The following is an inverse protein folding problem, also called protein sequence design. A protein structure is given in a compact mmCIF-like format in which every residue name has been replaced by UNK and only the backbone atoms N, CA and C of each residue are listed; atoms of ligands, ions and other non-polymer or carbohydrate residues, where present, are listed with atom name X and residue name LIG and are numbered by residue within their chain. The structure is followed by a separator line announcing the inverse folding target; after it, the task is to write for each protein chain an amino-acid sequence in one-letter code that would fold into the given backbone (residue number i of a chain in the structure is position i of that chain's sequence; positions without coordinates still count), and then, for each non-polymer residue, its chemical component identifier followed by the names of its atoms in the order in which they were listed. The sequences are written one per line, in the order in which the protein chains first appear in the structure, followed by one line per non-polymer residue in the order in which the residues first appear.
data_IF_632587198765
#
_entry.id   IF_632587198765
#
_cell.length_a   1.000
_cell.length_b   1.000
_cell.length_c   1.000
_cell.angle_alpha   90.00
_cell.angle_beta   90.00
_cell.angle_gamma   90.00
#
_symmetry.space_group_name_H-M   'P 1'
#
loop_
_entity.id
_entity.type
_entity.pdbx_description
1 polymer ?
#
# COMPACT_ATOMS: atom_id res chain seq x y z
N UNK A 1 3.12 17.44 34.97
CA UNK A 1 3.91 18.44 34.01
C UNK A 1 4.20 17.35 32.87
N UNK A 2 3.79 17.39 31.89
CA UNK A 2 3.54 17.02 30.87
C UNK A 2 5.27 17.07 29.99
N UNK A 3 5.67 16.14 29.96
CA UNK A 3 6.99 16.07 29.34
C UNK A 3 6.45 16.21 27.94
N UNK A 4 6.63 17.52 27.34
CA UNK A 4 7.00 17.92 26.30
C UNK A 4 7.71 16.67 25.27
N UNK A 5 7.49 15.73 24.50
CA UNK A 5 7.91 14.94 24.01
C UNK A 5 9.18 15.89 22.45
N UNK A 6 10.27 15.39 22.86
CA UNK A 6 10.80 16.31 21.89
C UNK A 6 9.98 15.78 19.91
N UNK A 7 10.21 16.98 19.21
CA UNK A 7 9.61 16.48 17.71
C UNK A 7 10.37 15.48 17.73
N UNK A 8 10.00 14.51 16.82
CA UNK A 8 9.99 13.94 15.79
C UNK A 8 11.26 14.21 14.52
N UNK A 9 11.94 13.59 13.77
CA UNK A 9 12.94 14.46 12.90
C UNK A 9 12.01 14.24 11.21
N UNK A 10 11.61 15.15 10.40
CA UNK A 10 10.32 15.79 9.47
C UNK A 10 10.29 14.59 8.78
N UNK A 11 9.33 13.92 8.12
CA UNK A 11 9.54 12.76 6.81
C UNK A 11 9.96 13.40 5.51
N UNK A 12 9.79 14.44 5.39
CA UNK A 12 9.85 15.50 4.20
C UNK A 12 11.23 15.97 4.28
N UNK A 13 12.39 16.09 5.46
CA UNK A 13 13.49 16.32 5.79
C UNK A 13 14.35 14.72 5.44
N UNK A 14 13.94 13.59 5.33
CA UNK A 14 14.56 12.59 4.79
C UNK A 14 15.29 12.47 3.57
N UNK A 15 16.24 12.39 2.95
CA UNK A 15 17.17 12.58 2.20
C UNK A 15 18.11 11.23 1.46
N UNK A 16 17.84 10.78 0.49
CA UNK A 16 18.68 9.66 -0.13
C UNK A 16 17.86 8.58 -0.05
N UNK A 17 16.56 8.46 0.24
CA UNK A 17 15.51 7.42 0.89
C UNK A 17 14.50 7.29 0.35
N UNK A 18 14.29 7.72 -1.35
CA UNK A 18 12.96 8.60 -2.30
C UNK A 18 12.41 6.90 -2.37
N UNK A 19 12.97 5.89 -2.88
CA UNK A 19 12.29 4.85 -2.86
C UNK A 19 11.68 4.19 -1.11
N UNK A 20 12.07 4.29 -0.72
CA UNK A 20 11.99 4.04 0.39
C UNK A 20 10.40 4.89 1.08
N UNK A 21 10.84 5.78 0.60
CA UNK A 21 9.57 6.93 0.99
C UNK A 21 8.14 6.94 0.38
N UNK A 22 8.62 6.76 -1.06
CA UNK A 22 7.33 6.54 -1.98
C UNK A 22 7.05 5.02 -1.59
N UNK A 23 7.61 4.16 -1.38
CA UNK A 23 7.16 2.25 -0.97
C UNK A 23 6.13 2.93 0.48
N UNK A 24 6.05 3.47 1.67
CA UNK A 24 6.02 3.83 2.32
C UNK A 24 4.50 4.39 2.46
N UNK A 25 4.63 5.52 1.73
CA UNK A 25 3.76 6.38 1.06
C UNK A 25 2.42 5.53 0.44
N UNK A 26 2.67 4.34 -0.18
CA UNK A 26 1.79 3.56 -1.56
C UNK A 26 0.92 2.44 -0.25
N UNK A 27 2.00 1.93 0.73
CA UNK A 27 1.40 1.14 1.52
C UNK A 27 0.40 1.58 2.33
N UNK A 28 0.16 3.42 2.92
CA UNK A 28 -0.51 4.22 3.69
C UNK A 28 -1.55 3.85 2.63
N UNK A 29 -1.81 4.09 1.30
CA UNK A 29 -2.46 5.27 0.16
C UNK A 29 -3.45 3.32 -0.11
N UNK A 30 -2.75 2.40 0.21
CA UNK A 30 -3.36 0.93 -0.09
C UNK A 30 -2.67 0.26 0.98
N UNK A 31 -3.34 -0.55 2.11
CA UNK A 31 -2.52 -1.34 3.11
C UNK A 31 -2.51 -2.65 2.27
N UNK A 32 -3.66 -3.10 1.85
CA UNK A 32 -3.61 -4.37 0.87
C UNK A 32 -2.14 -4.57 -0.01
N UNK A 33 -1.74 -3.93 -0.79
CA UNK A 33 -0.73 -4.03 -0.72
C UNK A 33 0.09 -5.55 -0.02
N UNK A 34 0.14 -5.38 1.43
CA UNK A 34 0.43 -6.26 2.43
C UNK A 34 2.30 -5.77 3.04
N UNK A 35 2.45 -4.71 2.82
CA UNK A 35 3.44 -4.03 3.86
C UNK A 35 5.13 -3.99 2.56
N UNK A 36 6.06 -3.32 3.55
CA UNK A 36 7.12 -2.85 3.00
C UNK A 36 8.19 -3.66 3.86
N UNK A 37 8.88 -4.44 3.80
CA UNK A 37 9.94 -4.98 3.88
C UNK A 37 11.51 -4.02 3.39
N UNK A 38 12.31 -3.60 4.71
CA UNK A 38 13.39 -2.40 4.61
C UNK A 38 14.46 -3.60 4.95
N UNK A 39 15.13 -3.75 3.59
CA UNK A 39 16.65 -4.24 3.53
C UNK A 39 17.49 -3.24 3.65
N UNK A 40 18.98 -3.61 4.39
CA UNK A 40 19.98 -2.55 4.84
C UNK A 40 20.89 -2.76 5.76
N UNK A 41 22.04 -1.81 5.56
CA UNK A 41 22.78 -2.41 6.92
C UNK A 41 22.63 -1.23 7.78
N UNK A 42 23.02 -1.31 9.18
CA UNK A 42 22.53 -0.43 10.35
C UNK A 42 23.06 1.09 10.13
N UNK A 43 22.50 1.77 10.87
CA UNK A 43 22.89 3.12 10.56
C UNK A 43 22.15 3.99 8.95
N UNK A 44 21.78 3.27 8.30
CA UNK A 44 21.24 4.01 7.50
C UNK A 44 19.62 4.93 7.63
N UNK A 45 19.25 5.12 8.54
CA UNK A 45 18.79 6.26 9.50
C UNK A 45 16.84 5.22 8.75
N UNK A 46 16.76 3.65 8.79
CA UNK A 46 15.49 2.98 8.64
C UNK A 46 14.51 3.19 9.82
N UNK A 47 14.51 3.28 11.13
CA UNK A 47 13.91 3.32 11.58
C UNK A 47 13.41 4.88 12.07
N UNK A 48 14.52 6.07 12.09
CA UNK A 48 14.36 7.44 11.75
C UNK A 48 13.27 8.15 10.38
N UNK A 49 13.07 7.28 9.55
CA UNK A 49 12.16 7.76 8.70
C UNK A 49 10.79 7.03 8.36
N UNK A 50 10.58 5.44 9.18
CA UNK A 50 9.70 4.95 9.92
C UNK A 50 8.72 5.70 10.35
N UNK A 51 9.27 5.76 11.99
CA UNK A 51 9.11 6.98 12.96
C UNK A 51 8.55 8.32 12.30
N UNK A 52 9.50 9.31 11.32
CA UNK A 52 8.73 10.19 10.97
C UNK A 52 7.56 9.98 9.99
N UNK A 53 7.35 8.87 8.65
CA UNK A 53 6.46 8.50 8.11
C UNK A 53 4.88 8.58 9.41
N UNK A 54 5.16 7.32 10.12
CA UNK A 54 4.00 7.32 11.55
C UNK A 54 3.85 8.73 11.92
N UNK A 55 4.62 9.21 12.10
CA UNK A 55 3.40 10.75 12.79
C UNK A 55 3.09 11.94 11.65
N UNK A 56 3.88 11.25 10.00
CA UNK A 56 2.85 12.14 9.37
C UNK A 56 1.78 12.26 9.15
N UNK A 57 1.05 10.59 9.85
CA UNK A 57 -0.19 9.99 9.48
C UNK A 57 -0.96 10.57 11.22
N UNK A 58 -0.38 11.48 11.47
CA UNK A 58 -1.59 12.27 12.68
C UNK A 58 -1.26 11.62 13.68
N UNK A 59 -2.56 11.23 14.09
CA UNK A 59 -3.19 10.63 15.45
C UNK A 59 -3.16 8.95 15.49
N UNK A 60 -2.27 8.44 13.72
CA UNK A 60 -2.24 7.20 14.03
C UNK A 60 -1.17 6.41 14.93
N UNK A 61 -1.64 4.91 15.43
CA UNK A 61 -0.73 4.54 16.40
C UNK A 61 0.15 4.01 15.74
N UNK A 62 1.37 4.56 15.97
CA UNK A 62 2.71 3.56 15.58
C UNK A 62 2.99 2.40 16.86
N UNK A 63 2.90 0.92 16.19
CA UNK A 63 3.20 0.40 17.66
C UNK A 63 4.31 -0.37 16.89
N UNK A 64 5.22 -0.67 18.02
CA UNK A 64 6.58 -1.27 17.48
C UNK A 64 6.13 -2.82 18.61
N UNK A 65 6.78 -3.73 17.49
CA UNK A 65 6.83 -5.26 17.75
C UNK A 65 8.30 -5.61 18.24
N UNK A 66 8.40 -6.28 19.67
CA UNK A 66 9.60 -6.37 20.43
C UNK A 66 9.98 -7.71 19.92
N UNK A 67 11.18 -7.90 19.25
CA UNK A 67 11.73 -9.56 19.06
C UNK A 67 11.27 -10.52 20.01
N UNK A 68 10.68 -10.44 20.96
CA UNK A 68 10.64 -11.72 22.44
C UNK A 68 8.95 -11.26 22.59
N UNK A 69 8.62 -11.11 21.67
CA UNK A 69 7.11 -10.79 21.90
C UNK A 69 6.29 -12.21 21.83
N UNK A 70 5.69 -12.82 23.12
CA UNK A 70 4.94 -13.76 22.57
C UNK A 70 3.68 -13.77 21.70
N UNK A 71 2.78 -14.96 20.90
CA UNK A 71 1.67 -14.99 20.37
C UNK A 71 0.70 -14.39 20.76
N UNK A 72 0.20 -14.46 22.40
CA UNK A 72 -0.46 -14.11 23.06
C UNK A 72 -0.85 -12.76 23.32
N UNK A 73 0.63 -11.86 23.07
CA UNK A 73 0.84 -10.56 23.10
C UNK A 73 0.53 -9.69 21.67
N UNK A 74 1.08 -10.55 20.66
CA UNK A 74 0.59 -10.18 19.17
C UNK A 74 -1.01 -10.55 18.65
N UNK A 75 -1.67 -11.17 19.17
CA UNK A 75 -2.49 -11.55 18.55
C UNK A 75 -3.61 -11.22 19.69
N UNK A 76 -3.41 -10.96 21.06
CA UNK A 76 -4.25 -11.14 22.03
C UNK A 76 -4.65 -12.40 22.57
N UNK A 77 -5.34 -11.68 23.93
CA UNK A 77 -5.85 -13.37 24.62
C UNK A 77 -6.84 -13.27 25.29
N UNK A 78 -7.58 -14.41 25.63
CA UNK A 78 -9.00 -14.50 26.55
C UNK A 78 -8.68 -13.65 27.97
N UNK A 79 -8.99 -12.76 28.55
CA UNK A 79 -9.33 -12.41 30.04
C UNK A 79 -9.59 -13.60 31.29
N UNK A 80 -9.10 -14.30 31.53
CA UNK A 80 -9.00 -15.61 32.02
C UNK A 80 -9.81 -15.47 33.65
N UNK A 81 -9.48 -14.51 33.77
CA UNK A 81 -9.57 -13.68 35.29
C UNK A 81 -11.10 -13.80 35.66
N UNK A 82 -11.17 -13.09 34.20
CA UNK A 82 -12.15 -12.58 34.02
C UNK A 82 -13.71 -13.73 33.52
N UNK A 83 -13.23 -14.13 33.04
CA UNK A 83 -13.73 -16.01 32.67
C UNK A 83 -14.49 -16.80 33.82
N UNK A 84 -13.16 -16.69 34.76
CA UNK A 84 -13.45 -17.32 36.26
C UNK A 84 -14.32 -16.79 37.13
N UNK A 85 -13.94 -15.62 37.03
CA UNK A 85 -14.73 -14.41 38.07
C UNK A 85 -16.59 -14.19 37.98
N UNK A 86 -16.87 -13.95 36.04
CA UNK A 86 -17.67 -13.42 35.84
C UNK A 86 -18.55 -14.74 35.14
N UNK A 87 -17.96 -15.52 34.82
CA UNK A 87 -18.46 -16.56 33.55
C UNK A 87 -18.65 -15.78 31.90
N UNK A 88 -18.20 -14.66 32.12
CA UNK A 88 -18.21 -14.07 30.65
C UNK A 88 -16.79 -13.83 29.88
N UNK A 89 -16.73 -14.35 28.65
CA UNK A 89 -15.31 -14.40 28.25
C UNK A 89 -15.05 -12.63 27.87
N UNK A 90 -14.30 -12.43 28.02
CA UNK A 90 -13.45 -11.24 27.54
C UNK A 90 -12.05 -10.88 26.88
N UNK A 91 -12.31 -10.18 25.61
CA UNK A 91 -10.96 -10.77 24.92
C UNK A 91 -10.24 -9.35 25.32
N UNK A 92 -8.80 -9.38 25.52
CA UNK A 92 -7.41 -8.73 25.19
C UNK A 92 -6.85 -8.27 24.29
N UNK A 93 -7.21 -6.96 23.39
CA UNK A 93 -6.52 -6.85 22.19
C UNK A 93 -4.98 -6.74 22.16
N UNK A 94 -4.67 -7.88 20.93
CA UNK A 94 -2.72 -7.49 20.98
C UNK A 94 -2.15 -6.66 20.09
N UNK A 95 -0.44 -6.66 19.91
CA UNK A 95 -0.25 -5.33 19.52
C UNK A 95 -0.84 -5.41 17.92
N UNK A 96 -1.56 -6.42 16.64
CA UNK A 96 -2.59 -5.89 16.08
C UNK A 96 -3.21 -5.49 15.68
N UNK A 97 -4.30 -5.48 17.16
CA UNK A 97 -5.51 -4.78 17.41
C UNK A 97 -5.10 -3.15 17.66
N UNK A 98 -3.72 -3.03 18.68
CA UNK A 98 -3.37 -1.67 18.93
C UNK A 98 -3.08 -0.83 17.60
N UNK A 99 -2.41 -1.64 16.57
CA UNK A 99 -2.06 -0.94 15.38
C UNK A 99 -3.23 -0.74 14.41
N UNK A 100 -4.67 -1.17 14.69
CA UNK A 100 -5.52 -0.26 14.02
C UNK A 100 -5.92 0.58 13.20
N UNK A 101 -5.59 1.31 12.03
CA UNK A 101 -5.43 2.62 11.70
C UNK A 101 -4.10 3.09 11.46
N UNK A 102 -3.11 2.70 11.59
CA UNK A 102 -1.74 3.35 12.36
C UNK A 102 -0.48 2.27 11.44
N UNK A 103 0.52 1.90 12.17
CA UNK A 103 2.30 1.59 11.75
C UNK A 103 2.10 0.39 12.46
N UNK A 104 1.82 -0.69 12.25
CA UNK A 104 3.03 -1.84 13.16
C UNK A 104 4.53 -1.69 12.48
N UNK A 105 5.38 -1.56 13.50
CA UNK A 105 7.00 -1.65 12.85
C UNK A 105 7.45 -2.58 13.86
N UNK A 106 8.28 -3.36 13.00
CA UNK A 106 9.49 -5.07 13.25
C UNK A 106 10.32 -4.41 13.35
N UNK A 107 11.21 -4.06 14.14
CA UNK A 107 12.28 -4.27 13.90
C UNK A 107 13.36 -5.64 13.82
N UNK A 108 13.78 -5.52 13.14
CA UNK A 108 14.78 -7.41 12.57
C UNK A 108 13.60 -8.23 12.30
N UNK A 109 13.19 -8.52 11.67
CA UNK A 109 12.02 -9.24 11.38
C UNK A 109 12.55 -10.03 11.29
N UNK A 110 13.94 -10.23 10.65
CA UNK A 110 14.44 -11.71 10.47
C UNK A 110 14.36 -12.61 11.77
N UNK A 111 14.84 -12.11 12.55
CA UNK A 111 14.65 -12.47 14.12
C UNK A 111 13.61 -12.66 14.88
N UNK A 112 12.44 -12.65 14.47
CA UNK A 112 10.97 -12.91 14.74
C UNK A 112 11.19 -15.20 14.61
N UNK A 113 10.25 -15.50 15.03
CA UNK A 113 9.65 -16.59 14.69
C UNK A 113 8.87 -17.21 13.68
N UNK A 114 9.13 -17.61 12.96
CA UNK A 114 8.45 -17.40 11.20
C UNK A 114 6.81 -17.79 11.58
N UNK A 115 6.33 -18.18 12.66
CA UNK A 115 4.85 -18.48 12.53
C UNK A 115 4.05 -17.29 12.94
N UNK A 116 5.39 -16.21 13.85
CA UNK A 116 4.74 -14.73 14.13
C UNK A 116 4.90 -13.68 12.91
N UNK A 117 5.91 -13.90 11.72
CA UNK A 117 6.14 -13.25 10.62
C UNK A 117 4.79 -14.06 10.41
N UNK A 118 4.13 -15.03 10.06
CA UNK A 118 2.96 -15.58 8.79
C UNK A 118 1.90 -14.85 9.47
N UNK A 119 1.84 -14.96 11.18
CA UNK A 119 0.30 -14.27 11.94
C UNK A 119 0.38 -12.98 11.16
N UNK A 120 1.88 -11.81 11.45
CA UNK A 120 1.42 -10.96 10.89
C UNK A 120 0.90 -9.99 9.80
N UNK A 121 1.64 -11.36 8.16
CA UNK A 121 1.76 -11.23 7.49
C UNK A 121 -0.07 -11.76 6.49
N UNK A 122 -0.40 -12.87 7.26
CA UNK A 122 -2.18 -12.76 7.45
C UNK A 122 -2.81 -11.38 7.94
N UNK A 123 -2.53 -10.70 8.78
CA UNK A 123 -3.31 -9.94 9.53
C UNK A 123 -3.15 -8.84 8.48
N UNK A 124 -2.23 -8.34 8.03
CA UNK A 124 -2.01 -7.19 7.15
C UNK A 124 -1.92 -7.55 5.53
N UNK A 125 -2.60 -8.91 5.12
CA UNK A 125 -3.20 -9.21 3.91
C UNK A 125 -4.74 -9.45 4.25
N UNK A 126 -5.15 -9.84 5.56
CA UNK A 126 -7.20 -9.60 5.40
C UNK A 126 -7.48 -8.32 6.14
N UNK A 127 -6.73 -7.50 6.73
CA UNK A 127 -6.89 -6.49 7.55
C UNK A 127 -8.23 -6.65 8.91
N UNK A 128 -7.63 -8.24 9.36
CA UNK A 128 -8.45 -8.53 10.57
C UNK A 128 -7.30 -9.93 11.40
N UNK A 129 -7.39 -9.89 12.51
CA UNK A 129 -6.78 -10.89 13.76
C UNK A 129 -7.73 -12.20 14.42
N UNK A 130 -7.85 -13.71 14.04
CA UNK A 130 -8.73 -13.89 14.80
C UNK A 130 -7.48 -14.87 15.55
N UNK A 131 -8.45 -14.64 16.85
CA UNK A 131 -7.46 -15.59 18.09
C UNK A 131 -9.01 -16.90 18.64
N UNK A 132 -8.13 -17.85 18.21
CA UNK A 132 -9.11 -19.20 18.32
C UNK A 132 -8.53 -19.74 19.73
N UNK A 133 -9.21 -20.26 20.72
CA UNK A 133 -8.61 -20.29 21.93
C UNK A 133 -10.00 -20.82 22.42
N UNK A 134 -9.77 -22.41 23.61
CA UNK A 134 -10.91 -23.01 23.91
C UNK A 134 -12.09 -23.25 23.53
N UNK A 135 -12.70 -23.28 22.55
CA UNK A 135 -13.51 -23.00 21.60
C UNK A 135 -14.35 -22.35 21.62
N UNK A 136 -13.45 -21.15 21.61
CA UNK A 136 -13.66 -19.54 21.86
C UNK A 136 -13.03 -18.73 20.54
N UNK A 137 -13.77 -18.51 19.59
CA UNK A 137 -13.23 -17.79 18.18
C UNK A 137 -13.52 -16.13 18.91
N UNK A 138 -12.67 -14.93 18.53
CA UNK A 138 -13.17 -14.00 18.14
C UNK A 138 -11.94 -13.40 16.89
N UNK A 139 -12.96 -12.40 16.78
CA UNK A 139 -11.90 -11.59 15.48
C UNK A 139 -12.32 -9.92 15.67
N UNK A 140 -11.08 -9.22 15.43
CA UNK A 140 -11.30 -8.20 15.89
C UNK A 140 -10.27 -7.36 14.18
N UNK A 141 -10.81 -6.11 14.16
CA UNK A 141 -10.13 -4.98 12.89
C UNK A 141 -8.49 -5.27 13.47
N UNK A 142 -7.81 -5.23 12.23
CA UNK A 142 -6.04 -4.94 12.33
C UNK A 142 -5.89 -5.06 11.16
N UNK A 143 -6.31 -3.49 10.29
CA UNK A 143 -5.61 -2.85 9.32
C UNK A 143 -4.89 -1.58 9.47
N UNK A 144 -3.58 -1.79 9.49
CA UNK A 144 -2.54 -1.16 9.26
C UNK A 144 -1.10 -1.51 8.13
N UNK A 145 -0.40 -0.16 8.62
CA UNK A 145 0.75 -0.24 7.86
C UNK A 145 1.78 -1.41 7.97
N UNK A 146 2.40 -2.32 7.34
CA UNK A 146 3.43 -3.40 8.21
C UNK A 146 4.80 -2.75 7.41
N UNK A 147 5.51 -2.83 8.79
CA UNK A 147 7.22 -2.01 7.93
C UNK A 147 7.66 -3.04 8.74
N UNK A 148 8.57 -3.77 8.06
CA UNK A 148 9.31 -4.69 8.79
C UNK A 148 10.89 -4.23 8.37
N UNK A 149 11.94 -3.88 9.32
CA UNK A 149 12.89 -4.12 8.84
C UNK A 149 14.14 -5.21 9.12
N UNK A 150 15.02 -5.40 8.10
CA UNK A 150 16.02 -6.73 8.10
C UNK A 150 17.31 -6.43 7.71
N UNK A 151 18.56 -6.42 8.53
CA UNK A 151 20.00 -6.38 8.19
C UNK A 151 20.19 -8.12 7.41
N UNK A 152 20.74 -8.10 6.26
CA UNK A 152 20.89 -9.25 5.50
C UNK A 152 22.41 -9.53 6.27
N UNK A 153 23.35 -9.30 6.91
CA UNK A 153 24.01 -9.60 7.37
C UNK A 153 23.63 -10.70 8.90
N UNK A 154 22.67 -10.61 9.45
CA UNK A 154 21.97 -11.11 10.70
C UNK A 154 21.24 -11.99 9.75
N UNK A 155 21.62 -12.47 8.85
CA UNK A 155 20.26 -13.70 8.21
C UNK A 155 19.40 -13.02 7.54
N UNK A 156 18.89 -13.78 6.62
CA UNK A 156 17.57 -13.58 6.05
C UNK A 156 16.06 -13.99 6.03
N UNK A 157 15.07 -13.11 6.19
CA UNK A 157 13.98 -14.16 6.01
C UNK A 157 14.00 -15.62 5.15
N UNK A 158 13.09 -16.82 5.35
CA UNK A 158 12.70 -17.60 4.64
C UNK A 158 12.41 -16.92 3.43
N UNK A 159 12.45 -17.67 1.68
CA UNK A 159 11.83 -16.85 0.84
C UNK A 159 10.39 -17.05 0.81
N UNK A 160 9.55 -17.97 1.41
CA UNK A 160 7.74 -17.89 1.55
C UNK A 160 7.93 -16.78 2.26
N UNK A 161 8.46 -16.55 3.58
CA UNK A 161 7.35 -15.23 4.01
C UNK A 161 8.32 -13.67 3.55
N UNK A 162 9.22 -14.21 2.55
CA UNK A 162 10.02 -12.71 2.38
C UNK A 162 8.83 -12.53 0.84
N UNK A 163 8.44 -13.61 0.52
CA UNK A 163 7.47 -13.39 -0.96
C UNK A 163 6.09 -12.74 -0.56
N UNK A 164 5.67 -12.91 1.05
CA UNK A 164 4.85 -12.71 1.39
C UNK A 164 4.28 -10.52 1.87
N UNK A 165 5.30 -10.06 2.26
CA UNK A 165 5.79 -8.83 1.79
C UNK A 165 4.89 -8.31 0.48
N UNK A 166 4.86 -7.27 0.52
CA UNK A 166 3.78 -6.49 -0.48
C UNK A 166 5.66 -5.76 -1.48
N UNK A 167 6.10 -4.96 -0.80
CA UNK A 167 7.23 -4.13 -1.27
C UNK A 167 8.47 -5.04 -0.72
N UNK A 168 9.49 -4.50 -1.18
CA UNK A 168 10.62 -4.98 -1.05
C UNK A 168 11.93 -3.46 -1.33
N UNK A 169 12.27 -2.30 -0.18
CA UNK A 169 13.00 -1.90 -0.55
C UNK A 169 14.87 -1.94 0.19
N UNK A 170 15.31 -2.10 -0.99
CA UNK A 170 17.04 -1.47 -0.62
C UNK A 170 17.72 -0.42 -0.13
N UNK A 171 17.79 -0.46 0.95
CA UNK A 171 18.63 1.15 1.96
C UNK A 171 20.07 1.26 1.75
N UNK A 172 21.09 1.34 1.10
CA UNK A 172 21.90 1.37 1.30
C UNK A 172 22.59 3.05 1.60
N UNK A 173 24.30 3.41 2.53
CA UNK A 173 24.45 4.23 2.67
C UNK A 173 24.77 4.99 1.22
N UNK A 174 24.43 6.35 0.76
CA UNK A 174 24.82 6.98 -0.46
C UNK A 174 26.56 7.12 -0.78
N UNK A 175 26.68 6.81 -1.70
CA UNK A 175 27.95 6.93 -2.32
C UNK A 175 28.39 8.57 -2.66
N UNK A 176 27.38 9.21 -2.83
CA UNK A 176 27.32 10.38 -3.30
C UNK A 176 27.61 11.46 -2.37
N UNK A 177 28.51 12.13 -2.49
CA UNK A 177 29.51 13.30 -1.38
C UNK A 177 28.13 14.21 -1.06
N UNK A 178 27.42 14.65 -1.52
CA UNK A 178 26.95 15.74 -1.50
C UNK A 178 25.27 15.07 -1.10
N UNK A 179 25.15 14.07 -1.58
CA UNK A 179 23.73 13.48 -0.92
C UNK A 179 24.35 13.29 1.25
N UNK A 180 25.11 13.07 0.75
CA UNK A 180 26.26 12.24 2.46
C UNK A 180 26.07 13.69 3.20
N UNK A 181 26.79 14.85 2.84
CA UNK A 181 26.64 15.79 3.41
C UNK A 181 25.84 16.73 3.67
N UNK A 182 24.80 16.78 2.96
CA UNK A 182 23.12 17.37 2.73
C UNK A 182 22.77 16.09 4.76
N UNK A 183 22.53 15.08 4.46
CA UNK A 183 22.02 14.02 5.48
C UNK A 183 22.65 14.51 7.09
N UNK A 184 24.41 14.85 6.81
CA UNK A 184 24.84 15.43 7.80
C UNK A 184 24.09 16.68 8.33
N UNK A 185 24.18 17.46 7.40
CA UNK A 185 23.46 19.00 7.79
C UNK A 185 22.45 18.67 8.61
N UNK A 186 21.50 18.19 7.70
CA UNK A 186 19.99 18.47 8.09
C UNK A 186 19.91 17.73 9.71
N UNK A 187 20.74 16.49 10.11
CA UNK A 187 21.12 16.04 10.96
C UNK A 187 21.74 16.47 12.15
N UNK A 188 22.67 17.62 11.89
CA UNK A 188 23.37 18.42 13.07
C UNK A 188 22.82 19.75 13.25
N UNK A 189 21.61 20.30 12.30
CA UNK A 189 20.17 20.96 12.35
C UNK A 189 19.67 21.00 13.14
N UNK A 190 18.98 19.70 13.16
CA UNK A 190 18.08 19.09 13.97
C UNK A 190 18.29 19.06 15.69
N UNK A 191 19.94 18.53 15.54
CA UNK A 191 20.08 18.34 16.31
C UNK A 191 20.44 19.51 17.45
N UNK A 192 20.92 20.49 16.63
CA UNK A 192 20.84 21.77 17.40
C UNK A 192 19.56 22.61 17.94
N UNK A 193 18.64 22.68 17.06
CA UNK A 193 17.21 22.68 18.00
C UNK A 193 16.16 22.41 16.81
N UNK A 194 15.58 20.83 17.32
CA UNK A 194 14.37 20.25 17.00
C UNK A 194 13.66 20.63 16.68
N UNK A 195 12.93 21.91 17.73
CA UNK A 195 11.90 22.61 17.37
C UNK A 195 11.46 22.93 16.12
N UNK A 196 12.63 24.40 16.07
CA UNK A 196 12.41 25.34 15.21
C UNK A 196 12.91 24.43 13.76
N UNK A 197 14.03 23.54 13.44
CA UNK A 197 14.05 22.47 12.26
C UNK A 197 12.39 21.98 12.34
N UNK A 198 11.79 21.19 13.02
CA UNK A 198 10.09 20.41 12.98
C UNK A 198 9.64 21.65 12.13
N UNK A 199 9.42 22.66 12.60
CA UNK A 199 8.69 23.67 12.38
C UNK A 199 8.78 24.25 10.81
N UNK A 200 10.05 24.14 10.33
CA UNK A 200 10.67 24.37 9.00
C UNK A 200 10.14 23.25 8.25
N UNK A 201 9.76 21.87 8.20
CA UNK A 201 9.30 21.37 7.77
C UNK A 201 7.96 20.96 7.39
N UNK A 202 7.42 21.36 8.61
CA UNK A 202 5.94 21.30 8.89
C UNK A 202 4.76 21.19 7.68
N UNK A 203 5.31 22.48 6.90
CA UNK A 203 4.24 22.49 5.97
C UNK A 203 4.75 21.68 4.90
N UNK A 204 5.63 20.94 4.63
CA UNK A 204 5.76 20.31 3.82
C UNK A 204 5.37 18.85 3.92
N UNK A 205 5.48 18.18 5.48
CA UNK A 205 5.30 17.20 5.69
C UNK A 205 3.35 17.18 5.94
N UNK A 206 3.22 18.15 5.96
CA UNK A 206 1.02 18.87 6.00
C UNK A 206 0.37 18.61 4.82
N UNK A 207 1.74 18.74 3.88
CA UNK A 207 1.27 18.68 2.15
C UNK A 207 0.67 17.25 2.07
N UNK A 208 2.15 16.53 2.44
CA UNK A 208 2.39 15.19 2.13
C UNK A 208 1.53 14.40 2.91
N UNK A 209 0.86 14.69 4.26
CA UNK A 209 0.29 13.69 4.87
C UNK A 209 -1.57 14.05 4.08
N UNK A 210 -1.89 15.61 3.85
CA UNK A 210 -3.06 15.60 3.02
C UNK A 210 -2.98 14.99 1.81
N UNK A 211 -2.05 15.02 1.00
CA UNK A 211 -2.10 14.17 -0.42
C UNK A 211 -2.18 12.52 -0.42
N UNK A 212 -1.75 12.66 1.03
CA UNK A 212 -1.76 11.06 1.18
C UNK A 212 -3.50 10.24 1.45
N UNK A 213 -4.25 11.27 2.43
CA UNK A 213 -5.57 11.57 2.79
C UNK A 213 -6.80 11.42 1.47
N UNK A 214 -5.73 12.47 0.32
CA UNK A 214 -6.67 12.77 -0.63
C UNK A 214 -6.72 11.40 -1.92
N UNK A 215 -5.18 10.32 -1.76
CA UNK A 215 -5.10 9.48 -2.16
C UNK A 215 -5.67 8.48 -1.77
N UNK A 216 -6.00 8.38 -0.86
CA UNK A 216 -6.90 6.91 -0.49
C UNK A 216 -8.64 7.68 -0.36
N UNK A 217 -9.21 8.62 -0.72
CA UNK A 217 -10.44 8.39 -1.33
C UNK A 217 -10.24 8.62 -2.65
N UNK A 218 -9.32 8.73 -3.06
CA UNK A 218 -9.73 8.17 -4.43
C UNK A 218 -9.06 6.86 -5.18
N UNK A 219 -8.92 5.82 -4.30
CA UNK A 219 -8.02 4.12 -4.43
C UNK A 219 -8.61 3.68 -5.20
N UNK A 220 -9.89 3.68 -4.82
CA UNK A 220 -10.59 2.80 -4.88
C UNK A 220 -11.77 3.54 -6.48
N UNK A 221 -11.59 4.05 -7.20
CA UNK A 221 -11.90 4.94 -8.47
C UNK A 221 -10.98 5.02 -9.20
N UNK A 222 -10.05 4.30 -8.74
CA UNK A 222 -8.72 4.26 -10.46
C UNK A 222 -8.72 3.03 -10.74
N UNK A 223 -9.12 3.16 -12.33
CA UNK A 223 -9.08 2.13 -13.14
C UNK A 223 -7.80 1.83 -13.93
N UNK A 224 -7.86 0.33 -14.25
CA UNK A 224 -6.93 -0.57 -14.31
C UNK A 224 -7.73 -1.43 -15.30
N UNK A 225 -6.68 -0.63 -16.58
CA UNK A 225 -7.39 -1.69 -17.84
C UNK A 225 -6.99 -3.03 -17.88
N UNK A 226 -8.15 -3.81 -19.23
CA UNK A 226 -7.55 -5.38 -19.42
C UNK A 226 -6.08 -5.18 -19.69
N UNK A 227 -5.62 -4.30 -20.71
CA UNK A 227 -4.43 -3.76 -21.26
C UNK A 227 -3.23 -4.24 -20.60
N UNK A 228 -3.26 -3.35 -19.19
CA UNK A 228 -2.48 -2.93 -18.11
C UNK A 228 -2.65 -4.46 -17.47
N UNK A 229 -3.87 -5.18 -17.42
CA UNK A 229 -3.63 -6.45 -16.56
C UNK A 229 -2.90 -7.56 -17.34
N UNK A 230 -3.20 -7.34 -18.52
CA UNK A 230 -1.80 -8.40 -19.13
C UNK A 230 -0.73 -7.41 -19.48
N UNK A 231 -0.04 -6.50 -19.46
CA UNK A 231 1.31 -6.50 -19.57
C UNK A 231 1.93 -6.78 -18.12
N UNK A 232 1.10 -6.64 -17.02
CA UNK A 232 1.35 -6.92 -15.57
C UNK A 232 1.55 -8.48 -15.39
N UNK A 233 0.61 -9.11 -16.32
CA UNK A 233 0.98 -10.58 -16.08
C UNK A 233 2.49 -10.89 -16.88
N UNK A 234 2.58 -10.24 -18.19
CA UNK A 234 3.65 -10.33 -19.24
C UNK A 234 4.88 -10.21 -17.87
N UNK A 235 5.00 -9.22 -17.36
CA UNK A 235 6.38 -8.77 -16.70
C UNK A 235 6.27 -9.69 -15.71
N UNK A 236 5.83 -10.51 -14.88
CA UNK A 236 5.23 -11.35 -13.87
C UNK A 236 6.01 -12.66 -14.35
N UNK A 237 5.67 -13.10 -15.57
CA UNK A 237 5.85 -14.43 -16.16
C UNK A 237 7.25 -14.53 -17.00
N UNK A 238 7.87 -13.11 -17.56
CA UNK A 238 9.46 -12.73 -17.92
C UNK A 238 10.38 -12.53 -16.49
N UNK A 239 10.10 -12.61 -15.53
CA UNK A 239 10.65 -12.60 -14.55
C UNK A 239 10.63 -14.03 -13.75
N UNK A 240 9.95 -14.68 -14.47
CA UNK A 240 10.38 -16.05 -13.68
C UNK A 240 9.47 -16.47 -12.02
N UNK A 241 8.62 -15.32 -11.82
CA UNK A 241 8.10 -15.18 -10.51
C UNK A 241 6.97 -16.30 -10.11
N UNK A 242 7.63 -17.10 -8.74
CA UNK A 242 6.32 -18.25 -8.31
C UNK A 242 5.13 -17.45 -8.28
N UNK A 243 3.92 -18.17 -8.54
CA UNK A 243 2.40 -17.83 -8.21
C UNK A 243 2.03 -16.44 -8.42
N UNK A 244 0.67 -16.17 -8.33
CA UNK A 244 -0.05 -15.01 -8.92
C UNK A 244 -0.09 -13.42 -7.70
N UNK A 245 1.04 -13.98 -6.95
CA UNK A 245 0.85 -12.74 -5.65
C UNK A 245 1.67 -11.49 -6.25
N UNK A 246 2.85 -11.79 -6.84
CA UNK A 246 3.40 -10.75 -7.36
C UNK A 246 2.05 -9.84 -8.62
N UNK A 247 1.81 -10.13 -9.56
CA UNK A 247 0.63 -9.63 -10.39
C UNK A 247 -0.30 -8.61 -9.29
N UNK A 248 -1.03 -9.75 -8.50
CA UNK A 248 -1.98 -8.77 -7.51
C UNK A 248 -1.23 -7.66 -6.75
N UNK A 249 0.19 -7.75 -6.13
CA UNK A 249 0.68 -6.86 -5.82
C UNK A 249 1.41 -5.66 -5.97
N UNK A 250 1.75 -6.13 -7.64
CA UNK A 250 2.15 -4.92 -8.70
C UNK A 250 0.61 -3.79 -9.55
N UNK A 251 -0.60 -4.85 -9.66
CA UNK A 251 -1.67 -4.32 -9.75
C UNK A 251 -2.13 -2.86 -8.50
N UNK A 252 -2.06 -3.52 -7.63
CA UNK A 252 -2.59 -2.48 -6.11
C UNK A 252 -1.62 -1.37 -6.19
N UNK A 253 -0.05 -1.91 -6.45
CA UNK A 253 0.61 -0.30 -6.13
C UNK A 253 0.51 0.22 -6.90
N UNK A 254 0.69 0.08 -8.37
CA UNK A 254 0.05 0.90 -9.59
C UNK A 254 -1.03 1.46 -9.71
N UNK A 255 -2.03 1.02 -9.15
CA UNK A 255 -3.14 1.57 -8.72
C UNK A 255 -3.03 2.76 -7.51
N UNK A 256 -2.57 2.39 -6.92
CA UNK A 256 -2.16 3.40 -5.72
C UNK A 256 -0.77 4.81 -5.89
N UNK A 257 -0.28 4.13 -6.78
CA UNK A 257 0.78 4.98 -7.63
C UNK A 257 -0.08 5.70 -8.12
N UNK A 258 -0.74 5.52 -9.16
CA UNK A 258 -2.00 6.49 -9.84
C UNK A 258 -2.75 7.38 -8.99
N UNK A 259 -3.30 6.91 -7.81
CA UNK A 259 -3.80 7.48 -7.04
C UNK A 259 -3.12 8.42 -6.30
N UNK A 260 -1.67 8.41 -6.16
CA UNK A 260 -0.97 8.98 -5.91
C UNK A 260 -0.29 10.73 -6.73
N UNK A 261 -0.15 9.87 -7.62
CA UNK A 261 0.16 10.90 -9.03
C UNK A 261 -1.11 11.96 -8.89
N UNK A 262 -2.59 11.61 -8.73
CA UNK A 262 -4.07 12.17 -9.05
C UNK A 262 -4.43 12.37 -9.84
N UNK A 263 -3.94 10.57 -10.57
CA UNK A 263 -4.56 10.33 -12.06
C UNK A 263 -6.27 9.75 -11.79
N UNK A 264 -6.62 9.22 -12.75
CA UNK A 264 -7.88 8.88 -12.45
C UNK A 264 -7.31 6.79 -13.03
N UNK A 265 -6.35 6.78 -13.93
CA UNK A 265 -6.03 6.05 -14.68
C UNK A 265 -4.58 5.29 -14.80
N UNK A 266 -4.45 4.39 -14.58
CA UNK A 266 -3.07 3.53 -14.09
C UNK A 266 -2.22 3.40 -16.07
N UNK A 267 -1.03 3.84 -15.48
CA UNK A 267 -0.06 4.42 -16.70
C UNK A 267 0.95 3.05 -16.46
N UNK A 268 1.88 3.04 -17.85
CA UNK A 268 3.12 2.08 -17.81
C UNK A 268 3.96 2.71 -16.40
N UNK A 269 4.10 4.20 -16.40
CA UNK A 269 5.01 4.58 -15.45
C UNK A 269 5.00 4.33 -13.72
N UNK A 270 3.02 3.76 -13.87
CA UNK A 270 3.13 3.22 -12.54
C UNK A 270 3.24 1.49 -11.90
N UNK A 271 2.98 1.07 -13.37
CA UNK A 271 3.51 -0.20 -13.35
C UNK A 271 4.91 -0.25 -13.20
N UNK A 272 5.83 0.27 -14.09
CA UNK A 272 7.15 0.01 -13.98
C UNK A 272 7.44 0.42 -12.12
N UNK A 273 7.34 2.07 -11.59
CA UNK A 273 6.73 1.61 -10.27
C UNK A 273 7.04 1.15 -9.13
N UNK A 274 5.66 0.07 -9.46
CA UNK A 274 5.13 -1.08 -8.70
C UNK A 274 6.14 -1.86 -9.28
N UNK A 275 6.85 -2.33 -10.41
CA UNK A 275 7.54 -3.73 -10.70
C UNK A 275 8.58 -3.78 -9.71
N UNK A 276 9.51 -2.06 -9.80
CA UNK A 276 10.64 -2.27 -9.09
C UNK A 276 10.58 -2.35 -7.58
N UNK A 277 9.32 -2.14 -7.10
CA UNK A 277 9.21 -2.17 -5.88
C UNK A 277 8.97 -3.80 -5.42
N UNK A 278 8.21 -4.42 -6.20
CA UNK A 278 7.45 -5.28 -5.77
C UNK A 278 8.16 -6.97 -6.54
N UNK A 279 9.32 -6.86 -7.38
CA UNK A 279 9.72 -7.78 -7.97
C UNK A 279 11.55 -8.02 -7.60
N UNK A 280 11.44 -7.76 -6.59
CA UNK A 280 13.27 -7.53 -6.08
C UNK A 280 13.39 -8.43 -5.00
N UNK A 281 12.48 -9.08 -4.54
CA UNK A 281 12.47 -10.09 -3.55
C UNK A 281 11.86 -11.64 -3.68
N UNK A 282 11.39 -11.43 -5.26
CA UNK A 282 10.52 -12.75 -5.68
C UNK A 282 11.46 -13.16 -6.83
N UNK A 283 11.81 -12.59 -7.97
CA UNK A 283 12.62 -13.28 -8.56
C UNK A 283 13.45 -14.30 -8.43
N UNK A 284 13.59 -15.49 -8.53
CA UNK A 284 14.28 -16.32 -8.69
C UNK A 284 16.00 -16.18 -9.40
N UNK A 285 16.95 -15.56 -8.20
CA UNK A 285 18.18 -15.18 -8.13
C UNK A 285 19.34 -16.31 -8.48
N UNK A 286 20.27 -16.32 -9.18
CA UNK A 286 21.10 -17.21 -9.55
C UNK A 286 22.18 -16.46 -8.31
N UNK A 287 23.12 -17.13 -8.02
CA UNK A 287 24.12 -17.52 -6.72
C UNK A 287 24.91 -16.31 -7.33
N UNK A 288 25.24 -15.55 -8.71
CA UNK A 288 26.15 -14.44 -8.73
C UNK A 288 25.48 -13.20 -9.38
N UNK A 289 24.18 -13.04 -9.41
CA UNK A 289 23.15 -11.72 -9.50
C UNK A 289 23.32 -11.17 -8.58
N UNK A 290 24.14 -9.88 -9.18
CA UNK A 290 24.12 -8.78 -8.01
C UNK A 290 22.66 -8.58 -7.46
N UNK A 291 22.70 -7.87 -6.24
CA UNK A 291 21.27 -7.44 -5.24
C UNK A 291 20.73 -6.54 -6.03
N UNK A 292 19.55 -6.30 -6.04
CA UNK A 292 18.45 -5.27 -6.90
C UNK A 292 17.89 -6.25 -7.93
N UNK A 293 16.89 -5.21 -8.70
CA UNK A 293 16.33 -5.79 -9.87
C UNK A 293 16.88 -4.43 -11.05
N UNK A 294 17.35 -5.61 -11.97
CA UNK A 294 17.98 -4.63 -13.28
C UNK A 294 17.10 -4.33 -13.90
N UNK A 295 17.16 -2.42 -13.81
CA UNK A 295 16.65 -1.39 -14.78
C UNK A 295 16.58 -1.65 -16.24
N UNK A 296 17.89 -2.44 -16.99
CA UNK A 296 17.96 -2.30 -18.40
C UNK A 296 17.00 -3.26 -18.46
N UNK A 297 16.77 -4.89 -17.98
CA UNK A 297 16.25 -6.18 -18.32
C UNK A 297 14.40 -5.32 -17.94
N UNK A 298 14.17 -4.68 -16.97
CA UNK A 298 13.08 -4.11 -16.80
C UNK A 298 12.36 -3.24 -17.70
N UNK A 299 13.28 -2.55 -18.17
CA UNK A 299 12.95 -1.81 -19.74
C UNK A 299 12.69 -2.13 -21.15
N UNK A 300 13.37 -3.26 -21.15
CA UNK A 300 13.37 -4.27 -22.14
C UNK A 300 12.10 -5.30 -22.16
N UNK A 301 11.95 -5.98 -20.72
CA UNK A 301 10.14 -6.30 -20.69
C UNK A 301 9.00 -5.58 -20.62
N UNK A 302 9.18 -4.12 -20.14
CA UNK A 302 8.23 -3.51 -20.46
C UNK A 302 8.03 -2.98 -21.67
N UNK A 303 8.65 -2.50 -22.55
CA UNK A 303 8.77 -2.36 -23.89
C UNK A 303 8.27 -3.53 -24.61
N UNK A 304 8.33 -4.63 -24.50
CA UNK A 304 8.20 -6.27 -25.28
C UNK A 304 6.34 -6.28 -25.12
N UNK A 305 6.61 -6.33 -23.31
CA UNK A 305 4.43 -6.14 -23.02
C UNK A 305 3.71 -5.01 -23.41
N UNK A 306 4.40 -3.43 -24.01
CA UNK A 306 3.92 -2.84 -24.83
C UNK A 306 3.21 -3.22 -26.15
N UNK A 307 4.62 -3.61 -26.82
CA UNK A 307 4.54 -4.47 -27.95
C UNK A 307 3.24 -5.45 -28.29
N UNK A 308 3.36 -6.44 -27.51
CA UNK A 308 2.54 -7.82 -27.32
C UNK A 308 0.99 -7.18 -27.12
N UNK A 309 1.07 -6.05 -26.05
CA UNK A 309 -0.07 -5.82 -25.76
C UNK A 309 -0.67 -4.30 -25.94
N UNK A 310 -0.67 -3.92 -26.93
CA UNK A 310 -0.76 -2.64 -27.49
C UNK A 310 -2.18 -1.94 -26.94
N UNK A 311 -2.34 -0.61 -26.45
CA UNK A 311 -3.38 0.18 -26.10
C UNK A 311 -4.49 -0.37 -27.02
N UNK A 312 -5.97 -1.02 -26.76
CA UNK A 312 -6.62 -0.90 -27.63
C UNK A 312 -7.80 0.29 -27.65
N UNK A 313 -8.08 1.23 -28.30
CA UNK A 313 -8.79 2.05 -28.00
C UNK A 313 -10.15 1.55 -27.47
N UNK A 314 -10.43 2.10 -26.60
CA UNK A 314 -11.66 0.85 -25.35
C UNK A 314 -13.00 1.53 -26.05
N UNK A 315 -13.97 1.65 -26.61
CA UNK A 315 -14.86 2.19 -26.65
C UNK A 315 -15.59 2.47 -25.52
N UNK A 316 -15.08 2.61 -24.26
CA UNK A 316 -15.73 2.99 -23.15
C UNK A 316 -15.15 3.94 -22.47
N UNK A 317 -13.64 4.51 -22.87
CA UNK A 317 -13.36 5.65 -22.98
C UNK A 317 -13.57 6.91 -23.88
N UNK A 318 -14.31 6.62 -24.98
CA UNK A 318 -14.89 7.73 -26.18
C UNK A 318 -15.99 7.62 -25.37
N UNK A 319 -16.74 6.85 -24.89
CA UNK A 319 -18.39 7.80 -24.07
C UNK A 319 -18.29 8.61 -23.26
N UNK A 320 -16.78 8.33 -22.19
CA UNK A 320 -16.75 9.57 -21.47
C UNK A 320 -16.58 10.74 -21.52
N UNK A 321 -15.60 10.81 -22.93
CA UNK A 321 -15.24 12.07 -23.65
C UNK A 321 -16.57 12.77 -24.07
N UNK A 322 -17.46 12.24 -24.67
CA UNK A 322 -18.63 12.63 -25.62
C UNK A 322 -19.50 13.00 -24.42
N UNK A 323 -20.01 12.39 -23.33
CA UNK A 323 -20.80 13.26 -22.43
C UNK A 323 -20.44 14.29 -21.95
N UNK A 324 -19.05 14.52 -22.06
CA UNK A 324 -18.46 15.86 -21.28
C UNK A 324 -18.72 17.15 -22.64
N UNK A 325 -18.63 16.53 -23.64
CA UNK A 325 -18.93 17.16 -25.10
C UNK A 325 -20.34 18.12 -25.27
N UNK A 326 -21.30 17.22 -25.11
CA UNK A 326 -22.23 17.15 -25.38
C UNK A 326 -23.10 18.28 -24.03
N UNK A 327 -22.30 17.94 -23.06
CA UNK A 327 -22.81 18.81 -22.11
C UNK A 327 -22.60 20.55 -21.95
N UNK A 328 -21.62 20.71 -22.90
CA UNK A 328 -21.25 22.22 -22.84
C UNK A 328 -22.25 22.69 -23.95
N UNK A 329 -22.89 21.85 -24.97
CA UNK A 329 -23.47 22.43 -26.22
C UNK A 329 -24.76 22.57 -26.15
N UNK A 330 -25.45 22.50 -24.94
CA UNK A 330 -26.55 22.32 -24.64
C UNK A 330 -27.70 23.91 -24.20
N UNK A 331 -26.60 24.22 -23.95
CA UNK A 331 -26.69 25.78 -22.86
C UNK A 331 -26.96 27.13 -24.00
N UNK A 332 -27.08 26.88 -25.24
CA UNK A 332 -27.62 27.82 -26.48
C UNK A 332 -28.45 27.68 -27.39
N UNK A 333 -29.97 27.53 -27.06
CA UNK A 333 -30.86 27.33 -28.09
C UNK A 333 -32.65 27.46 -27.61
N UNK A 334 -32.95 28.47 -26.69
CA UNK A 334 -34.05 28.74 -26.61
C UNK A 334 -34.63 30.13 -26.83
N UNK A 335 -35.42 29.51 -27.64
CA UNK A 335 -36.84 30.60 -27.95
C UNK A 335 -37.23 30.18 -29.34
N UNK A 336 -38.55 29.84 -29.09
CA UNK A 336 -40.01 29.78 -30.32
C UNK A 336 -40.22 28.74 -30.77
N UNK A 337 -41.77 28.00 -30.71
CA UNK A 337 -42.71 28.37 -30.92
C UNK A 337 -43.97 27.53 -30.71
N UNK A 338 -45.19 27.68 -30.51
CA UNK A 338 -46.55 26.95 -30.00
C UNK A 338 -46.70 26.09 -31.26
N UNK A 339 -47.08 24.91 -31.56
CA UNK A 339 -48.99 24.69 -31.57
C UNK A 339 -49.12 23.35 -31.65
N UNK A 340 -50.37 22.78 -30.93
CA UNK A 340 -51.30 22.06 -30.90
C UNK A 340 -51.17 20.56 -31.89
N UNK A 341 -51.42 19.74 -31.71
CA UNK A 341 -52.82 18.83 -31.80
C UNK A 341 -52.64 17.66 -31.60
N UNK A 342 -53.70 16.90 -30.68
CA UNK A 342 -54.60 15.51 -30.74
C UNK A 342 -53.83 14.25 -30.86
N UNK A 343 -54.10 13.37 -29.80
CA UNK A 343 -54.44 11.98 -29.37
C UNK A 343 -55.42 11.38 -31.06
N UNK A 344 -55.07 9.71 -31.24
CA UNK A 344 -56.34 8.84 -30.27
C UNK A 344 -55.02 7.87 -30.62
N UNK A 345 -55.55 7.10 -29.15
CA UNK A 345 -56.04 5.41 -29.14
C UNK A 345 -55.14 4.22 -30.24
N UNK A 346 -54.71 2.87 -29.59
CA UNK A 346 -55.34 1.85 -29.17
C UNK A 346 -54.71 0.73 -29.12
N UNK A 347 -54.79 -0.16 -27.80
CA UNK A 347 -55.00 -1.24 -27.92
C UNK A 347 -54.21 -2.10 -28.15
N UNK A 348 -53.65 -3.42 -27.84
CA UNK A 348 -53.63 -4.29 -27.83
C UNK A 348 -52.50 -5.67 -27.45
N UNK A 349 -52.24 -6.26 -26.19
CA UNK A 349 -52.95 -7.59 -25.84
C UNK A 349 -51.16 -8.09 -26.13
N UNK A 350 -50.43 -8.79 -24.90
CA UNK A 350 -50.72 -10.28 -24.57
C UNK A 350 -49.39 -10.99 -25.02
N UNK A 351 -48.48 -11.44 -24.15
CA UNK A 351 -47.93 -13.01 -24.40
C UNK A 351 -46.81 -13.65 -23.47
N UNK A 352 -46.65 -14.32 -22.81
CA UNK A 352 -46.07 -15.18 -22.22
C UNK A 352 -44.95 -15.43 -21.49
N UNK A 353 -43.89 -15.38 -20.63
CA UNK A 353 -43.63 -16.23 -19.70
C UNK A 353 -42.72 -17.02 -20.49
N UNK A 354 -41.48 -16.86 -19.74
CA UNK A 354 -40.59 -17.82 -19.66
C UNK A 354 -39.47 -17.55 -18.49
N UNK A 355 -39.64 -18.22 -17.23
CA UNK A 355 -38.73 -18.73 -16.17
C UNK A 355 -37.38 -19.18 -16.38
N UNK A 356 -36.51 -18.18 -15.46
CA UNK A 356 -34.64 -19.05 -15.45
C UNK A 356 -34.66 -18.66 -14.55
N UNK A 357 -34.37 -19.19 -13.27
CA UNK A 357 -33.78 -18.81 -12.35
C UNK A 357 -32.20 -19.02 -12.21
N UNK A 358 -31.89 -18.59 -10.87
CA UNK A 358 -30.30 -17.91 -10.82
C UNK A 358 -29.27 -19.02 -9.99
N UNK A 359 -28.29 -19.49 -10.50
CA UNK A 359 -26.86 -19.82 -9.83
C UNK A 359 -26.16 -18.46 -8.75
N UNK A 360 -26.11 -18.66 -7.18
CA UNK A 360 -25.51 -18.66 -6.34
C UNK A 360 -24.79 -20.13 -6.06
N UNK A 361 -23.24 -19.95 -5.32
CA UNK A 361 -22.79 -18.88 -4.20
C UNK A 361 -21.18 -18.44 -4.71
#
# INVERSE_FOLDING_TARGET
MSTKQSPLFPFSAVVGQDQLRLALILTAISPRIGGVVIRGEKGTAKTTTVRAFAALLGDAPLVNLPIGATEDRVVGSLDMETVLTTGKAKFRPGLLSQAHGGVLYVDEVNLLADHLVDTLLDAAATGQVTVERDGISHTAPARFVLVGTMNPEEGELRPQLLDRFGLSVDVAASKDVQIRAEIMRRRLDFESDPIDFAQRWHALDENTSQAIKSAQERVDSIVLSDTNLARIAHICASFDVDGMRADLVIARTAIAHAAWRGDSLVTDEDIKVAAELALPHRRRRDPFDEPGLDQDQLDEVMDEARDQHPEMDDPAEQSAHEDQIENETSDQEDHLDDQETQTPDSDGQEGSASQGAPFRP
#
